data_IF_871499943248
#
_entry.id   IF_871499943248
#
_cell.length_a   1.000
_cell.length_b   1.000
_cell.length_c   1.000
_cell.angle_alpha   90.00
_cell.angle_beta   90.00
_cell.angle_gamma   90.00
#
_symmetry.space_group_name_H-M   'P 1'
#
loop_
_entity.id
_entity.type
_entity.pdbx_description
1 polymer ?
#
# COMPACT_ATOMS: atom_id res chain seq x y z
N UNK A 1 -10.96 13.92 -17.07
CA UNK A 1 -11.28 13.69 -15.73
C UNK A 1 -11.87 12.23 -15.62
N UNK A 2 -13.24 11.95 -16.04
CA UNK A 2 -13.37 10.86 -16.32
C UNK A 2 -13.00 9.50 -16.79
N UNK A 3 -12.27 9.77 -18.17
CA UNK A 3 -11.35 8.64 -18.79
C UNK A 3 -9.88 8.46 -17.93
N UNK A 4 -9.15 9.46 -17.24
CA UNK A 4 -8.13 9.21 -16.45
C UNK A 4 -8.27 8.63 -15.01
N UNK A 5 -9.81 8.65 -14.53
CA UNK A 5 -10.29 8.22 -13.67
C UNK A 5 -10.25 6.56 -13.76
N UNK A 6 -11.40 6.53 -14.95
CA UNK A 6 -11.44 5.15 -15.35
C UNK A 6 -9.74 4.44 -15.40
N UNK A 7 -8.91 4.75 -16.30
CA UNK A 7 -7.62 4.08 -16.50
C UNK A 7 -6.77 4.08 -14.77
N UNK A 8 -7.21 4.96 -14.09
CA UNK A 8 -6.45 4.80 -12.73
C UNK A 8 -7.36 3.66 -12.51
N UNK A 9 -8.74 3.28 -12.42
CA UNK A 9 -9.50 2.40 -11.89
C UNK A 9 -9.09 0.93 -11.95
N UNK A 10 -8.33 1.09 -13.31
CA UNK A 10 -7.51 -0.77 -13.83
C UNK A 10 -6.53 -0.65 -13.52
N UNK A 11 -5.86 0.21 -13.26
CA UNK A 11 -4.62 0.02 -12.63
C UNK A 11 -4.39 -0.57 -11.23
N UNK A 12 -5.28 0.25 -10.33
CA UNK A 12 -5.94 0.10 -8.82
C UNK A 12 -6.30 -1.48 -8.90
N UNK A 13 -7.26 -1.94 -10.02
CA UNK A 13 -8.09 -3.72 -9.73
C UNK A 13 -7.09 -4.35 -10.04
N UNK A 14 -6.09 -4.16 -11.03
CA UNK A 14 -4.25 -5.08 -11.35
C UNK A 14 -3.94 -5.37 -10.01
N UNK A 15 -3.47 -4.05 -9.11
CA UNK A 15 -2.65 -4.18 -8.15
C UNK A 15 -3.37 -4.58 -6.96
N UNK A 16 -4.41 -5.04 -6.72
CA UNK A 16 -5.32 -5.67 -5.55
C UNK A 16 -5.00 -6.92 -5.82
N UNK A 17 -5.44 -7.71 -7.46
CA UNK A 17 -4.90 -8.88 -7.84
C UNK A 17 -4.27 -9.27 -7.50
N UNK A 18 -2.75 -8.45 -8.07
CA UNK A 18 -1.30 -8.84 -7.79
C UNK A 18 -1.18 -9.22 -6.43
N UNK A 19 -1.70 -8.43 -5.10
CA UNK A 19 -0.99 -8.38 -3.78
C UNK A 19 -1.28 -10.07 -3.08
N UNK A 20 -3.00 -10.63 -3.78
CA UNK A 20 -2.81 -11.78 -2.91
C UNK A 20 -2.11 -12.59 -3.24
N UNK A 21 -2.01 -13.66 -4.26
CA UNK A 21 -0.47 -14.66 -4.56
C UNK A 21 0.99 -13.54 -3.74
N UNK A 22 1.12 -12.51 -3.63
CA UNK A 22 2.27 -12.14 -3.12
C UNK A 22 2.25 -12.50 -1.67
N UNK A 23 1.27 -11.93 -1.10
CA UNK A 23 1.03 -11.92 0.42
C UNK A 23 0.71 -13.84 0.38
N UNK A 24 0.51 -14.81 -0.45
CA UNK A 24 0.23 -15.57 0.07
C UNK A 24 1.56 -16.20 0.24
N UNK A 25 2.86 -15.86 -1.03
CA UNK A 25 3.96 -16.37 -1.02
C UNK A 25 4.72 -16.34 0.60
N UNK A 26 4.56 -15.08 1.22
CA UNK A 26 5.40 -14.36 2.18
C UNK A 26 4.57 -14.96 3.33
N UNK A 27 3.32 -15.33 3.64
CA UNK A 27 2.81 -16.19 4.91
C UNK A 27 2.76 -17.98 4.77
N UNK A 28 3.41 -18.28 3.34
CA UNK A 28 4.02 -19.60 3.12
C UNK A 28 5.54 -19.76 3.57
N UNK A 29 5.93 -18.37 3.04
CA UNK A 29 7.53 -18.42 3.63
C UNK A 29 7.18 -17.97 5.32
N UNK A 30 6.83 -17.96 6.18
CA UNK A 30 6.16 -17.67 7.70
C UNK A 30 5.91 -18.71 8.40
N UNK A 31 4.97 -19.59 7.45
CA UNK A 31 4.98 -20.79 7.59
C UNK A 31 5.93 -22.37 7.57
N UNK A 32 6.56 -21.65 6.64
CA UNK A 32 7.75 -22.84 6.83
C UNK A 32 8.60 -22.48 7.85
N UNK A 33 9.34 -21.57 8.50
CA UNK A 33 10.02 -20.64 9.19
C UNK A 33 10.05 -21.52 10.47
N UNK A 34 8.50 -21.11 10.51
CA UNK A 34 7.83 -20.86 12.47
C UNK A 34 7.47 -22.20 12.30
N UNK A 35 7.16 -23.02 11.30
CA UNK A 35 6.21 -24.69 11.49
C UNK A 35 5.14 -24.52 12.09
N UNK A 36 4.42 -22.79 11.87
CA UNK A 36 2.97 -23.20 12.13
C UNK A 36 2.71 -22.35 11.65
N UNK A 37 1.32 -22.64 10.71
CA UNK A 37 0.18 -22.04 9.70
C UNK A 37 -0.53 -20.59 10.81
N UNK A 38 -0.17 -19.49 10.68
CA UNK A 38 -0.50 -17.95 11.60
C UNK A 38 -0.86 -16.79 10.57
N UNK A 39 -1.50 -17.17 9.62
CA UNK A 39 -2.08 -16.31 8.58
C UNK A 39 -2.46 -15.24 9.08
N UNK A 40 -4.12 -15.40 10.18
CA UNK A 40 -4.97 -14.47 10.56
C UNK A 40 -3.81 -13.73 11.91
N UNK A 41 -3.02 -14.46 12.35
CA UNK A 41 -2.10 -13.30 13.26
C UNK A 41 -1.06 -12.07 11.98
N UNK A 42 -1.00 -12.87 11.20
CA UNK A 42 -0.03 -11.90 10.51
C UNK A 42 -0.68 -10.92 9.18
N UNK A 43 -2.06 -11.43 9.28
CA UNK A 43 -2.94 -10.56 8.65
C UNK A 43 -3.60 -8.85 9.94
N UNK A 44 -3.36 -9.51 10.96
CA UNK A 44 -4.08 -8.55 12.08
C UNK A 44 -2.64 -7.87 12.04
N UNK A 45 -1.68 -8.20 12.23
CA UNK A 45 -0.26 -7.41 12.28
C UNK A 45 -0.33 -6.26 10.67
N UNK A 46 -0.80 -6.80 9.88
CA UNK A 46 -0.85 -5.65 8.52
C UNK A 46 -1.71 -4.70 8.44
N UNK A 47 -2.86 -5.78 9.61
CA UNK A 47 -4.28 -4.62 9.66
C UNK A 47 -3.78 -3.52 10.65
N UNK A 48 -2.68 -3.85 11.45
CA UNK A 48 -2.61 -2.59 12.39
C UNK A 48 -1.92 -1.20 11.96
N UNK A 49 -0.38 -1.86 10.89
CA UNK A 49 -0.15 -1.03 10.34
C UNK A 49 -1.19 -0.04 9.01
N UNK A 50 -1.83 -0.79 8.76
CA UNK A 50 -2.74 -0.15 7.66
C UNK A 50 -3.52 1.08 8.80
N UNK A 51 -4.17 0.41 9.68
CA UNK A 51 -5.00 1.57 10.45
C UNK A 51 -3.91 2.72 11.00
N UNK A 52 -2.37 2.43 11.45
CA UNK A 52 -1.43 3.71 11.65
C UNK A 52 -1.51 4.57 10.57
N UNK A 53 -1.31 3.87 8.95
CA UNK A 53 -1.17 4.87 8.15
C UNK A 53 -2.52 5.81 7.84
N UNK A 54 -3.40 5.36 7.98
CA UNK A 54 -4.56 6.05 7.86
C UNK A 54 -4.71 7.32 9.07
N UNK A 55 -4.03 6.75 10.27
CA UNK A 55 -3.62 8.13 10.96
C UNK A 55 -2.91 9.27 10.48
N UNK A 56 -1.87 8.73 10.09
CA UNK A 56 -0.64 9.66 9.30
C UNK A 56 -1.29 10.46 8.15
N UNK A 57 -1.72 9.47 7.17
CA UNK A 57 -2.38 10.49 6.51
C UNK A 57 -2.99 11.77 6.52
N UNK A 58 -3.83 11.53 8.05
CA UNK A 58 -4.89 12.48 8.75
C UNK A 58 -4.26 13.91 8.74
N UNK A 59 -2.30 13.67 9.42
CA UNK A 59 -1.86 14.16 9.97
C UNK A 59 -1.36 14.69 8.89
N UNK A 60 -0.59 14.28 7.35
CA UNK A 60 -0.50 14.83 6.16
C UNK A 60 -1.07 15.98 5.79
N UNK A 61 -2.79 16.06 5.82
CA UNK A 61 -3.80 16.40 5.53
C UNK A 61 -3.55 17.56 6.09
N UNK A 62 -3.44 17.43 7.71
CA UNK A 62 -3.85 18.96 8.05
C UNK A 62 -2.41 19.88 8.24
N UNK A 63 -1.31 18.97 8.08
CA UNK A 63 0.53 19.88 8.00
C UNK A 63 0.07 20.44 6.29
N UNK A 64 -0.51 19.98 5.38
CA UNK A 64 -0.53 20.40 4.10
C UNK A 64 -1.36 21.81 3.88
N UNK A 65 -2.46 21.72 4.37
CA UNK A 65 -3.86 22.39 4.87
C UNK A 65 -3.04 23.60 5.49
N UNK A 66 -2.49 23.80 6.37
CA UNK A 66 -1.92 25.04 7.28
C UNK A 66 -0.77 25.50 6.49
N UNK A 67 0.20 24.19 5.83
CA UNK A 67 1.12 25.10 5.04
C UNK A 67 0.34 25.28 3.94
N UNK A 68 -0.26 25.62 3.49
CA UNK A 68 -0.78 26.50 2.07
C UNK A 68 -1.78 27.09 2.30
N UNK A 69 -2.62 27.39 3.79
CA UNK A 69 -3.22 28.52 3.88
C UNK A 69 -4.95 28.18 3.51
N UNK A 70 -5.16 26.89 3.50
CA UNK A 70 -6.42 26.72 3.20
C UNK A 70 -7.50 27.07 4.13
N UNK A 71 -8.76 27.34 3.73
CA UNK A 71 -10.01 27.92 4.30
C UNK A 71 -10.81 27.09 4.67
N UNK A 72 -11.22 26.20 4.98
CA UNK A 72 -12.20 25.34 5.77
C UNK A 72 -13.33 25.97 5.92
N UNK A 73 -13.81 27.30 5.14
CA UNK A 73 -15.09 28.03 5.02
C UNK A 73 -15.60 27.65 3.84
N UNK A 74 -16.79 26.88 3.81
CA UNK A 74 -17.33 26.51 2.48
C UNK A 74 -18.06 27.70 1.10
N UNK A 75 -17.66 28.90 1.79
CA UNK A 75 -17.98 30.14 0.96
C UNK A 75 -16.57 30.91 0.54
N UNK A 76 -15.60 30.40 1.15
CA UNK A 76 -14.35 30.82 0.96
C UNK A 76 -13.68 30.63 -0.53
N UNK A 77 -13.05 31.84 -1.42
CA UNK A 77 -12.06 31.22 -2.50
C UNK A 77 -10.75 31.28 -1.53
N UNK A 78 -10.73 29.84 -1.90
CA UNK A 78 -9.07 28.99 -1.69
C UNK A 78 -8.27 29.97 -2.73
N UNK A 79 -7.16 30.29 -2.11
CA UNK A 79 -5.96 31.20 -2.73
C UNK A 79 -5.39 29.90 -3.85
N UNK A 80 -4.70 30.27 -4.95
CA UNK A 80 -3.77 29.21 -5.78
C UNK A 80 -2.66 28.27 -5.18
N UNK A 81 -2.34 28.81 -3.97
CA UNK A 81 -1.70 27.89 -3.01
C UNK A 81 -2.20 26.84 -2.31
N UNK A 82 -3.33 27.19 -1.94
CA UNK A 82 -4.19 26.50 -0.96
C UNK A 82 -4.97 25.30 -1.77
N UNK A 83 -4.99 25.16 -3.45
CA UNK A 83 -5.82 24.43 -4.37
C UNK A 83 -4.53 23.88 -4.61
N UNK A 84 -3.16 24.12 -4.82
CA UNK A 84 -2.12 23.22 -5.08
C UNK A 84 -2.03 22.30 -4.06
N UNK A 85 -1.81 22.92 -2.60
CA UNK A 85 -2.31 21.85 -1.47
C UNK A 85 -3.13 20.44 -1.67
N UNK A 86 -4.17 21.16 -1.95
CA UNK A 86 -5.57 20.08 -2.33
C UNK A 86 -5.00 18.92 -2.94
N UNK A 87 -4.39 19.77 -4.56
CA UNK A 87 -4.17 18.53 -5.70
C UNK A 87 -2.85 17.83 -5.12
N UNK A 88 -1.66 17.95 -4.06
CA UNK A 88 -0.90 17.47 -4.27
C UNK A 88 -0.89 16.19 -3.28
N UNK A 89 -2.42 16.05 -2.94
CA UNK A 89 -2.82 14.80 -2.09
C UNK A 89 -3.41 13.66 -3.00
N UNK A 90 -4.03 14.17 -3.89
CA UNK A 90 -4.41 13.43 -5.20
C UNK A 90 -3.44 12.91 -6.01
N UNK A 91 -2.32 13.31 -6.37
CA UNK A 91 -1.41 13.30 -6.93
C UNK A 91 0.00 12.67 -6.57
N UNK A 92 0.69 14.25 -5.84
CA UNK A 92 2.29 14.14 -5.55
C UNK A 92 2.35 12.93 -4.45
N UNK A 93 1.59 12.88 -3.58
CA UNK A 93 1.91 12.60 -2.06
C UNK A 93 1.79 11.31 -2.48
N UNK A 94 0.72 10.55 -3.06
CA UNK A 94 0.50 9.19 -3.23
C UNK A 94 1.58 8.49 -4.55
N UNK A 95 1.96 9.25 -5.41
CA UNK A 95 2.47 8.66 -6.16
C UNK A 95 4.24 8.92 -5.28
N UNK A 96 4.96 9.26 -4.64
CA UNK A 96 5.53 9.13 -3.73
C UNK A 96 6.09 7.54 -2.95
N UNK A 97 4.89 7.88 -2.32
CA UNK A 97 4.58 6.85 -1.36
C UNK A 97 4.66 5.61 -2.05
N UNK A 98 4.11 5.18 -3.61
CA UNK A 98 3.81 4.16 -4.53
C UNK A 98 5.09 3.87 -4.98
N UNK A 99 5.92 4.83 -5.13
CA UNK A 99 7.20 4.92 -5.51
C UNK A 99 8.11 4.35 -4.81
N UNK A 100 8.48 4.67 -3.77
CA UNK A 100 9.07 4.19 -2.21
C UNK A 100 8.83 2.40 -1.53
N UNK A 101 7.27 2.31 -1.95
CA UNK A 101 7.27 1.00 -1.82
C UNK A 101 7.51 0.35 -2.75
N UNK A 102 7.21 0.58 -3.95
CA UNK A 102 7.80 -0.57 -5.12
C UNK A 102 9.48 -0.45 -5.18
N UNK A 103 10.01 0.80 -5.00
CA UNK A 103 11.63 0.33 -4.68
C UNK A 103 11.89 -0.38 -3.73
N UNK A 104 10.87 -0.31 -2.49
CA UNK A 104 11.45 -1.27 -1.18
C UNK A 104 11.16 -2.50 -1.76
N UNK A 105 10.16 -2.96 -2.70
CA UNK A 105 10.01 -4.31 -3.18
C UNK A 105 10.59 -4.90 -4.07
N UNK A 106 11.05 -4.16 -5.12
CA UNK A 106 12.40 -4.56 -5.79
C UNK A 106 13.42 -4.86 -5.34
N UNK A 107 14.03 -4.07 -4.23
CA UNK A 107 15.25 -4.64 -3.30
C UNK A 107 14.86 -5.88 -2.41
N UNK A 108 13.57 -6.05 -1.87
CA UNK A 108 13.98 -6.90 -0.84
C UNK A 108 12.42 -8.30 -0.89
N UNK A 109 11.76 -8.25 -1.63
CA UNK A 109 11.57 -9.41 -2.68
C UNK A 109 12.00 -10.26 -3.16
N UNK A 110 12.54 -11.30 -2.95
CA UNK A 110 13.48 -12.05 -3.36
C UNK A 110 12.57 -13.90 -4.08
N UNK A 111 10.90 -13.69 -3.09
CA UNK A 111 10.30 -15.53 -3.72
C UNK A 111 9.70 -15.03 -5.53
N UNK A 112 11.08 -15.24 -6.36
CA UNK A 112 10.63 -15.41 -7.63
C UNK A 112 11.79 -16.63 -7.94
N UNK A 113 11.12 -17.35 -9.02
CA UNK A 113 11.62 -18.31 -9.91
C UNK A 113 12.07 -19.68 -8.97
N UNK A 114 13.40 -20.25 -8.79
CA UNK A 114 13.50 -20.85 -8.00
C UNK A 114 13.10 -21.50 -6.71
N UNK A 115 13.42 -19.67 -5.65
CA UNK A 115 13.59 -19.78 -4.33
C UNK A 115 11.21 -20.09 -4.29
N UNK A 116 10.60 -19.42 -5.16
CA UNK A 116 9.14 -19.79 -5.02
C UNK A 116 8.69 -21.55 -5.35
N UNK A 117 9.59 -21.60 -6.09
CA UNK A 117 9.40 -22.99 -6.51
C UNK A 117 9.67 -23.86 -5.44
N UNK A 118 10.74 -24.15 -4.91
CA UNK A 118 11.47 -24.56 -3.03
C UNK A 118 10.58 -24.47 -2.38
N UNK A 119 10.03 -23.12 -2.24
CA UNK A 119 8.81 -22.95 -1.22
C UNK A 119 8.09 -23.90 -1.07
N UNK A 120 7.46 -24.09 -2.20
CA UNK A 120 5.90 -24.68 -2.76
C UNK A 120 6.19 -26.29 -2.69
N UNK A 121 7.65 -26.36 -2.75
CA UNK A 121 7.50 -28.17 -2.52
C UNK A 121 7.95 -28.37 -1.42
N UNK A 122 8.50 -27.48 0.29
CA UNK A 122 8.59 -27.66 1.08
C UNK A 122 7.39 -27.68 1.80
N UNK A 123 6.56 -26.96 1.55
CA UNK A 123 4.94 -26.80 1.99
C UNK A 123 4.34 -27.96 1.87
N UNK A 124 4.26 -28.92 0.53
CA UNK A 124 3.77 -30.20 0.17
C UNK A 124 4.41 -30.87 1.10
N UNK A 125 5.40 -31.14 1.39
CA UNK A 125 6.39 -32.21 2.25
C UNK A 125 5.62 -31.94 3.91
N UNK A 126 5.24 -30.82 4.39
CA UNK A 126 5.14 -30.61 5.73
C UNK A 126 3.86 -30.76 6.16
N UNK A 127 2.85 -31.16 5.26
CA UNK A 127 1.35 -31.96 5.54
C UNK A 127 0.25 -30.88 6.71
N UNK A 128 0.77 -30.00 6.16
CA UNK A 128 0.34 -28.48 7.40
C UNK A 128 -0.85 -28.24 6.48
#
# INVERSE_FOLDING_TARGET
AIILTFIGGFVVGAYYIALGPVIGDVYDECTISTGKHQEAMYAGIQTFFIRIAIIGQAIIFVIVHLATGYNPDPQAKQTPLAIWGIRTHMGLLPALCTLAAFLIMLKYYDLIGEKQKALKRQLKQMDL
#
